data_IF_735787219741
#
_entry.id   IF_735787219741
#
_cell.length_a   1.000
_cell.length_b   1.000
_cell.length_c   1.000
_cell.angle_alpha   90.00
_cell.angle_beta   90.00
_cell.angle_gamma   90.00
#
_symmetry.space_group_name_H-M   'P 1'
#
loop_
_entity.id
_entity.type
_entity.pdbx_description
1 polymer ?
#
# COMPACT_ATOMS: atom_id res chain seq x y z
N UNK A 1 6.89 -1.14 -20.03
CA UNK A 1 6.42 -1.29 -18.80
C UNK A 1 7.11 -1.01 -17.84
N UNK A 2 8.05 -1.77 -17.89
CA UNK A 2 9.23 -1.89 -16.58
C UNK A 2 9.82 -0.08 -15.75
N UNK A 3 9.30 0.61 -16.29
CA UNK A 3 9.44 1.91 -15.91
C UNK A 3 7.79 2.51 -15.07
N UNK A 4 6.69 2.28 -16.12
CA UNK A 4 5.97 2.53 -15.29
C UNK A 4 5.28 1.61 -14.07
N UNK A 5 5.75 0.36 -13.74
CA UNK A 5 5.96 -0.27 -12.63
C UNK A 5 6.74 0.84 -11.75
N UNK A 6 7.67 0.82 -12.22
CA UNK A 6 9.16 1.42 -11.00
C UNK A 6 7.91 2.55 -10.40
N UNK A 7 7.24 3.25 -11.55
CA UNK A 7 6.66 4.45 -10.84
C UNK A 7 5.26 4.35 -10.45
N UNK A 8 4.90 3.54 -10.42
CA UNK A 8 3.63 2.81 -9.68
C UNK A 8 4.53 2.23 -8.16
N UNK A 9 5.19 1.67 -8.25
CA UNK A 9 6.35 1.77 -7.06
C UNK A 9 6.50 2.70 -5.89
N UNK A 10 6.99 3.45 -6.61
CA UNK A 10 7.56 4.73 -6.11
C UNK A 10 6.27 5.36 -5.35
N UNK A 11 5.35 5.47 -6.15
CA UNK A 11 3.93 6.03 -5.80
C UNK A 11 3.81 5.49 -4.46
N UNK A 12 3.36 4.12 -4.08
CA UNK A 12 3.14 3.61 -3.18
C UNK A 12 3.93 3.80 -2.45
N UNK A 13 5.33 3.53 -2.72
CA UNK A 13 6.51 3.93 -1.10
C UNK A 13 6.23 5.30 -0.61
N UNK A 14 5.86 6.28 -1.22
CA UNK A 14 5.63 7.76 -0.86
C UNK A 14 3.83 7.76 -0.08
N UNK A 15 2.95 7.56 -0.41
CA UNK A 15 2.05 7.08 0.08
C UNK A 15 1.74 6.43 1.23
N UNK A 16 2.28 5.42 1.02
CA UNK A 16 2.82 3.92 2.55
C UNK A 16 3.54 4.69 3.36
N UNK A 17 4.78 5.21 3.14
CA UNK A 17 5.46 5.93 4.15
C UNK A 17 5.18 7.58 4.68
N UNK A 18 4.71 8.13 4.08
CA UNK A 18 3.27 9.29 3.92
C UNK A 18 2.46 9.13 5.51
N UNK A 19 1.67 7.70 5.22
CA UNK A 19 0.65 7.35 5.76
C UNK A 19 1.27 7.34 7.57
N UNK A 20 1.99 5.95 7.06
CA UNK A 20 2.65 5.69 8.49
C UNK A 20 3.49 6.56 9.36
N UNK A 21 4.23 7.79 8.57
CA UNK A 21 4.95 8.58 9.63
C UNK A 21 3.31 9.45 10.24
N UNK A 22 2.77 9.82 9.47
CA UNK A 22 1.35 10.99 10.17
C UNK A 22 0.68 10.05 11.18
N UNK A 23 0.62 8.29 11.20
CA UNK A 23 -0.88 8.04 11.39
C UNK A 23 -0.06 7.26 12.94
N UNK A 24 1.47 7.23 13.13
CA UNK A 24 2.31 6.63 14.09
C UNK A 24 2.49 8.38 15.09
N UNK A 25 3.04 9.40 14.21
CA UNK A 25 3.19 10.33 15.19
C UNK A 25 1.89 11.16 15.11
N UNK A 26 0.46 11.06 14.90
CA UNK A 26 -0.25 11.35 15.64
C UNK A 26 -0.89 10.43 16.56
N UNK A 27 -0.72 9.57 16.95
CA UNK A 27 -0.49 8.53 18.06
C UNK A 27 -0.18 8.75 19.07
N UNK A 28 1.09 9.77 19.03
CA UNK A 28 2.13 9.67 20.31
C UNK A 28 1.89 10.95 20.71
N UNK A 29 0.73 12.04 20.05
CA UNK A 29 0.31 13.64 20.48
C UNK A 29 -0.77 13.44 20.85
N UNK A 30 -1.47 12.64 20.88
CA UNK A 30 -3.09 12.56 21.60
C UNK A 30 -3.07 12.97 23.08
N UNK A 31 -2.80 13.87 23.70
CA UNK A 31 -4.08 14.11 24.82
C UNK A 31 -5.15 14.60 24.38
N UNK A 32 -5.98 14.38 24.70
CA UNK A 32 -7.64 14.55 24.21
C UNK A 32 -8.68 14.53 23.39
N UNK A 33 -9.16 12.83 23.08
CA UNK A 33 -10.34 12.48 22.53
C UNK A 33 -11.55 11.60 23.45
N UNK A 34 -12.11 12.09 23.67
CA UNK A 34 -13.00 11.33 24.34
C UNK A 34 -13.30 9.88 24.34
N UNK A 35 -12.85 9.39 23.17
CA UNK A 35 -12.92 7.31 23.41
C UNK A 35 -11.22 7.31 23.03
N UNK A 36 -10.46 7.16 23.65
CA UNK A 36 -8.78 7.39 23.45
C UNK A 36 -8.27 5.87 23.41
N UNK A 37 -8.63 5.18 23.16
CA UNK A 37 -7.92 3.72 22.96
C UNK A 37 -8.25 3.50 21.62
N UNK A 38 -9.73 3.11 21.36
CA UNK A 38 -10.04 2.67 19.47
C UNK A 38 -9.58 3.06 18.76
N UNK A 39 -9.76 4.59 18.58
CA UNK A 39 -8.79 5.09 17.56
C UNK A 39 -7.56 5.39 17.56
N UNK A 40 -6.75 5.24 18.38
CA UNK A 40 -5.17 5.37 18.76
C UNK A 40 -4.47 4.12 18.49
N UNK A 41 -5.08 2.68 19.06
CA UNK A 41 -4.94 1.81 18.67
C UNK A 41 -4.65 1.54 16.80
N UNK A 42 -6.24 2.05 16.34
CA UNK A 42 -6.39 1.52 15.33
C UNK A 42 -5.33 2.96 14.27
N UNK A 43 -4.98 3.94 14.44
CA UNK A 43 -3.97 4.84 14.29
C UNK A 43 -2.61 4.20 13.93
N UNK A 44 -1.98 3.64 15.66
CA UNK A 44 -1.08 2.80 15.35
C UNK A 44 -1.15 1.92 14.12
N UNK A 45 -1.95 0.79 14.48
CA UNK A 45 -2.02 -0.54 14.14
C UNK A 45 -1.94 0.23 12.06
N UNK A 46 -2.41 0.41 11.95
CA UNK A 46 -2.87 1.19 10.45
C UNK A 46 -1.24 1.72 9.99
N UNK A 47 -0.96 2.63 10.80
CA UNK A 47 0.48 2.85 10.68
C UNK A 47 1.58 2.03 10.50
N UNK A 48 1.61 1.14 11.35
CA UNK A 48 2.66 -0.32 11.02
C UNK A 48 2.59 -1.13 9.49
N UNK A 49 1.21 -1.25 9.65
CA UNK A 49 0.28 -1.91 8.46
C UNK A 49 1.43 -1.04 7.05
N UNK A 50 0.92 0.11 7.11
CA UNK A 50 1.72 1.23 6.26
C UNK A 50 3.14 1.24 5.84
N UNK A 51 3.86 1.02 6.88
CA UNK A 51 5.26 1.14 7.08
C UNK A 51 5.57 -0.51 6.64
N UNK A 52 5.21 -1.32 6.51
CA UNK A 52 5.53 -2.77 6.43
C UNK A 52 4.74 -2.84 4.43
N UNK A 53 3.84 -2.24 4.34
CA UNK A 53 3.54 -2.27 2.87
C UNK A 53 4.33 -1.52 1.76
N UNK A 54 5.06 -0.47 2.42
CA UNK A 54 5.56 1.05 1.96
C UNK A 54 7.07 -0.05 2.02
N UNK A 55 7.40 -0.76 2.90
CA UNK A 55 8.97 -1.50 3.03
C UNK A 55 9.01 -2.81 1.36
N UNK A 56 7.67 -3.49 1.78
CA UNK A 56 7.74 -4.29 0.37
C UNK A 56 8.76 -4.07 -0.83
N UNK A 57 8.33 -2.64 -1.29
CA UNK A 57 8.96 -2.02 -2.46
C UNK A 57 10.39 -2.18 -2.74
N UNK A 58 11.13 -1.59 -1.19
CA UNK A 58 12.66 -1.31 -0.72
C UNK A 58 13.13 -2.42 -1.07
N UNK A 59 12.45 -3.94 -0.62
CA UNK A 59 12.86 -5.45 -0.94
C UNK A 59 12.90 -6.18 -2.12
N UNK A 60 12.21 -5.32 -3.07
CA UNK A 60 11.62 -6.31 -3.97
C UNK A 60 12.66 -5.72 -5.02
N UNK A 61 12.96 -3.95 -5.02
CA UNK A 61 13.54 -3.18 -6.01
C UNK A 61 14.83 -4.20 -6.85
N UNK A 62 15.37 -4.65 -6.18
CA UNK A 62 16.62 -5.54 -6.89
C UNK A 62 16.01 -6.92 -7.40
N UNK A 63 14.70 -7.15 -7.28
CA UNK A 63 13.95 -8.38 -8.36
C UNK A 63 12.73 -7.81 -8.97
N UNK A 64 12.83 -6.32 -9.22
CA UNK A 64 11.85 -6.30 -10.43
C UNK A 64 11.47 -6.68 -11.26
N UNK A 65 12.25 -7.69 -11.55
CA UNK A 65 12.23 -8.43 -13.19
C UNK A 65 11.62 -9.38 -12.87
N UNK A 66 11.96 -10.27 -11.27
CA UNK A 66 11.69 -11.60 -11.31
C UNK A 66 10.20 -11.96 -11.34
N UNK A 67 9.48 -12.47 -12.35
CA UNK A 67 7.81 -13.00 -12.49
C UNK A 67 7.28 -13.41 -11.27
N UNK A 68 7.83 -14.27 -10.51
CA UNK A 68 7.73 -14.63 -8.95
C UNK A 68 7.52 -13.97 -7.90
N UNK A 69 8.50 -12.99 -7.81
CA UNK A 69 8.79 -12.42 -6.55
C UNK A 69 7.71 -11.39 -7.05
N UNK A 70 7.83 -10.74 -7.93
CA UNK A 70 6.66 -9.34 -8.36
C UNK A 70 5.33 -9.44 -8.36
N UNK A 71 5.20 -11.41 -8.78
CA UNK A 71 3.38 -11.83 -8.70
C UNK A 71 3.03 -11.38 -7.35
N UNK A 72 4.27 -12.12 -5.90
CA UNK A 72 3.68 -12.06 -4.71
C UNK A 72 3.23 -10.89 -4.14
N UNK A 73 4.27 -9.94 -4.74
CA UNK A 73 3.63 -8.51 -4.09
C UNK A 73 2.82 -7.49 -4.57
N UNK A 74 2.71 -7.69 -6.17
CA UNK A 74 1.87 -6.92 -6.68
C UNK A 74 0.08 -7.97 -6.35
N UNK A 75 0.59 -8.93 -6.00
CA UNK A 75 -0.91 -9.61 -4.89
C UNK A 75 -1.38 -9.17 -3.40
N UNK A 76 -0.01 -9.11 -2.68
CA UNK A 76 -0.31 -8.37 -1.56
C UNK A 76 -0.76 -7.15 -1.55
N UNK A 77 0.28 -6.20 -2.37
CA UNK A 77 -0.38 -4.78 -2.41
C UNK A 77 -1.43 -4.71 -2.93
N UNK A 78 -2.38 -5.65 -4.20
CA UNK A 78 -3.56 -5.52 -4.63
C UNK A 78 -4.60 -5.96 -3.46
N UNK A 79 -4.41 -6.88 -2.75
CA UNK A 79 -4.97 -7.36 -1.56
C UNK A 79 -5.24 -5.74 -0.26
N UNK A 80 -4.04 -5.46 -0.05
CA UNK A 80 -4.06 -4.29 1.08
C UNK A 80 -5.37 -3.13 0.32
N UNK A 81 -4.44 -2.64 -0.57
CA UNK A 81 -5.00 -1.41 -1.53
C UNK A 81 -6.57 -1.43 -1.53
N UNK A 82 -7.08 -2.88 -2.08
CA UNK A 82 -8.54 -2.89 -2.17
C UNK A 82 -9.11 -3.50 -0.63
N UNK A 83 -8.77 -3.74 0.68
CA UNK A 83 -9.22 -3.72 1.60
C UNK A 83 -9.52 -2.63 1.92
N UNK A 84 -8.09 -1.12 2.03
CA UNK A 84 -8.58 -0.18 2.83
C UNK A 84 -9.53 0.68 2.23
N UNK A 85 -9.49 0.32 0.65
CA UNK A 85 -10.56 1.04 -0.22
C UNK A 85 -11.98 0.64 0.41
N UNK A 86 -11.94 -0.71 0.68
CA UNK A 86 -13.20 -1.33 0.89
C UNK A 86 -13.67 -0.67 2.33
N UNK A 87 -13.08 -0.92 3.41
CA UNK A 87 -12.60 0.11 4.96
C UNK A 87 -13.30 1.08 4.44
N UNK A 88 -12.74 2.22 3.85
CA UNK A 88 -13.10 3.50 3.89
C UNK A 88 -14.73 3.66 3.26
N UNK A 89 -15.14 2.72 2.37
CA UNK A 89 -16.03 2.80 1.62
C UNK A 89 -17.35 2.71 2.46
N UNK A 90 -17.24 1.63 3.29
CA UNK A 90 -18.19 1.14 4.20
C UNK A 90 -18.33 1.88 5.78
N UNK A 91 -17.28 2.29 6.42
CA UNK A 91 -17.23 2.98 7.41
C UNK A 91 -17.45 4.28 7.45
N UNK A 92 -17.67 4.89 6.13
CA UNK A 92 -17.67 6.47 5.90
C UNK A 92 -16.97 7.29 6.44
N UNK A 93 -16.13 8.23 5.32
CA UNK A 93 -14.99 9.50 6.19
C UNK A 93 -14.07 9.25 5.58
N UNK A 94 -13.09 10.54 5.39
CA UNK A 94 -11.81 10.33 4.66
C UNK A 94 -11.63 10.03 2.78
N UNK A 95 -12.85 10.37 2.16
CA UNK A 95 -13.04 10.54 0.59
C UNK A 95 -11.39 9.96 0.07
N UNK A 96 -11.05 11.52 0.77
CA UNK A 96 -9.52 11.47 -0.24
C UNK A 96 -8.81 10.43 0.10
N UNK A 97 -8.84 9.89 0.94
CA UNK A 97 -8.09 8.91 1.21
C UNK A 97 -8.38 7.48 1.08
N UNK A 98 -9.80 7.69 1.44
CA UNK A 98 -10.19 5.97 0.50
C UNK A 98 -10.02 5.97 -1.48
N UNK A 99 -10.29 7.15 -1.41
CA UNK A 99 -9.99 7.53 -2.90
C UNK A 99 -8.79 7.23 -4.10
N UNK A 100 -7.84 7.66 -2.48
CA UNK A 100 -6.52 7.21 -3.22
C UNK A 100 -5.89 5.56 -3.20
N UNK A 101 -6.30 5.18 -2.01
CA UNK A 101 -6.60 3.85 -2.18
C UNK A 101 -7.06 2.59 -3.29
N UNK A 102 -8.38 3.46 -3.65
CA UNK A 102 -8.55 3.26 -4.75
C UNK A 102 -8.07 3.40 -6.11
N UNK A 103 -7.43 4.69 -6.34
CA UNK A 103 -6.98 4.68 -7.58
C UNK A 103 -5.88 3.26 -7.08
N UNK A 104 -4.85 3.07 -6.07
CA UNK A 104 -3.51 2.63 -5.70
C UNK A 104 -3.98 1.12 -6.37
N UNK A 105 -5.16 0.78 -5.67
CA UNK A 105 -6.06 -0.46 -6.42
C UNK A 105 -6.27 -0.94 -7.58
N UNK A 106 -6.44 -0.26 -8.09
CA UNK A 106 -6.41 -0.01 -10.14
C UNK A 106 -5.35 -0.19 -10.63
N UNK A 107 -4.04 0.58 -10.02
CA UNK A 107 -3.15 0.33 -10.54
C UNK A 107 -2.26 -0.82 -10.10
N UNK A 108 -2.32 -1.72 -8.67
CA UNK A 108 -1.81 -2.50 -8.93
C UNK A 108 -2.68 -3.77 -9.06
N UNK A 109 -4.21 -3.90 -9.56
CA UNK A 109 -4.66 -4.62 -10.47
C UNK A 109 -4.04 -4.92 -12.06
N UNK A 110 -4.03 -3.90 -12.37
CA UNK A 110 -3.28 -3.45 -13.45
C UNK A 110 -1.98 -3.81 -13.96
N UNK A 111 -1.01 -3.55 -12.77
CA UNK A 111 0.19 -4.36 -12.92
C UNK A 111 0.42 -5.55 -12.92
N UNK A 112 -0.41 -6.29 -12.24
CA UNK A 112 -0.60 -7.20 -11.92
C UNK A 112 -0.82 -8.33 -12.83
N UNK A 113 -2.12 -7.98 -13.55
CA UNK A 113 -2.35 -8.71 -15.25
C UNK A 113 -1.09 -7.87 -15.89
N UNK A 114 -0.51 -7.29 -16.15
CA UNK A 114 0.43 -6.72 -17.15
C UNK A 114 1.76 -7.36 -17.03
N UNK A 115 2.01 -8.03 -15.73
CA UNK A 115 3.42 -8.26 -15.45
C UNK A 115 4.16 -9.11 -16.20
N UNK A 116 3.48 -9.66 -17.02
CA UNK A 116 4.16 -10.80 -17.75
C UNK A 116 5.21 -9.87 -19.10
N UNK A 117 4.55 -8.31 -18.98
CA UNK A 117 5.17 -7.58 -20.28
C UNK A 117 6.49 -7.01 -19.97
N UNK A 118 7.26 -6.92 -18.87
CA UNK A 118 8.36 -6.79 -18.20
C UNK A 118 9.12 -7.63 -17.33
N UNK A 119 8.12 -8.43 -16.74
CA UNK A 119 9.04 -10.09 -15.96
C UNK A 119 10.06 -10.74 -16.86
N UNK A 120 11.07 -11.00 -16.54
CA UNK A 120 11.51 -12.73 -16.83
C UNK A 120 11.08 -14.07 -16.35
N UNK A 121 10.40 -14.45 -17.28
CA UNK A 121 9.35 -16.14 -17.34
C UNK A 121 10.79 -16.90 -16.82
N UNK A 122 10.54 -17.69 -15.82
CA UNK A 122 11.13 -18.84 -15.74
C UNK A 122 11.85 -19.86 -16.46
N UNK A 123 13.06 -19.91 -16.84
CA UNK A 123 12.60 -20.83 -17.95
C UNK A 123 11.96 -22.09 -17.92
N UNK A 124 11.24 -22.52 -18.50
CA UNK A 124 10.20 -23.51 -18.28
C UNK A 124 11.04 -25.62 -18.88
#
# INVERSE_FOLDING_TARGET
MKNVFTGVLILNLIVEFGAAFALISASLGGVGVEDPMSATVWSRSYGFGALAIGSAVIWIWPHRDNYAVVSTVLGMLMVFHIGVTISFGVVGGQLAVGGLHAVLSVLMVTMYVLRGKWCEKPAG
#
